data_IF_258614735585
#
_entry.id   IF_258614735585
#
_cell.length_a   1.000
_cell.length_b   1.000
_cell.length_c   1.000
_cell.angle_alpha   90.00
_cell.angle_beta   90.00
_cell.angle_gamma   90.00
#
_symmetry.space_group_name_H-M   'P 1'
#
loop_
_entity.id
_entity.type
_entity.pdbx_description
1 polymer ?
#
# COMPACT_ATOMS: atom_id res chain seq x y z
N UNK A 1 36.77 -16.05 7.46
CA UNK A 1 35.34 -16.31 7.66
C UNK A 1 34.44 -15.75 6.51
N UNK A 2 33.91 -16.95 5.58
CA UNK A 2 33.36 -16.62 4.44
C UNK A 2 31.49 -16.18 5.15
N UNK A 3 31.61 -14.63 4.66
CA UNK A 3 30.09 -14.20 4.61
C UNK A 3 29.18 -14.56 3.69
N UNK A 4 29.00 -16.15 2.64
CA UNK A 4 28.40 -16.30 1.64
C UNK A 4 27.12 -16.15 1.70
N UNK A 5 26.84 -16.71 3.00
CA UNK A 5 24.89 -16.83 3.38
C UNK A 5 24.45 -15.86 3.93
N UNK A 6 24.80 -14.56 3.97
CA UNK A 6 24.02 -13.16 4.53
C UNK A 6 23.51 -12.15 3.40
N UNK A 7 24.24 -12.42 2.08
CA UNK A 7 23.35 -12.38 0.69
C UNK A 7 21.86 -12.18 0.52
N UNK A 8 21.65 -13.95 -0.02
CA UNK A 8 20.11 -14.21 -0.25
C UNK A 8 19.41 -13.65 0.91
N UNK A 9 19.89 -13.79 2.13
CA UNK A 9 18.85 -13.75 3.40
C UNK A 9 18.10 -11.86 3.24
N UNK A 10 18.45 -11.23 2.49
CA UNK A 10 18.29 -9.86 2.66
C UNK A 10 17.55 -9.39 1.75
N UNK A 11 17.38 -10.14 0.71
CA UNK A 11 16.72 -10.31 -0.54
C UNK A 11 15.04 -11.24 -0.32
N UNK A 12 15.13 -12.08 0.15
CA UNK A 12 14.02 -13.19 0.82
C UNK A 12 13.31 -12.51 1.60
N UNK A 13 14.39 -11.51 2.49
CA UNK A 13 13.17 -11.11 3.49
C UNK A 13 12.56 -9.89 3.19
N UNK A 14 13.10 -8.74 2.23
CA UNK A 14 12.69 -7.89 1.40
C UNK A 14 11.00 -8.36 0.64
N UNK A 15 11.25 -9.87 0.10
CA UNK A 15 10.45 -10.31 -0.96
C UNK A 15 9.31 -10.76 -0.49
N UNK A 16 9.60 -10.98 1.08
CA UNK A 16 8.57 -11.59 2.02
C UNK A 16 7.62 -10.25 2.37
N UNK A 17 8.34 -9.32 2.65
CA UNK A 17 7.93 -8.07 3.02
C UNK A 17 6.79 -7.36 1.78
N UNK A 18 7.74 -7.17 0.86
CA UNK A 18 6.59 -6.85 -0.77
C UNK A 18 5.48 -7.64 -0.86
N UNK A 19 5.52 -8.88 -0.85
CA UNK A 19 4.47 -9.85 -0.72
C UNK A 19 3.39 -9.89 -0.22
N UNK A 20 3.81 -9.57 1.14
CA UNK A 20 2.29 -9.13 2.01
C UNK A 20 2.23 -8.05 1.68
N UNK A 21 2.71 -6.93 0.74
CA UNK A 21 2.08 -5.78 0.78
C UNK A 21 1.39 -5.76 -0.29
N UNK A 22 1.60 -6.38 -1.61
CA UNK A 22 1.11 -6.55 -2.83
C UNK A 22 -0.15 -7.46 -2.67
N UNK A 23 -0.08 -9.01 -2.04
CA UNK A 23 -1.05 -9.70 -2.29
C UNK A 23 -2.13 -9.22 -0.88
N UNK A 24 -1.44 -8.39 0.25
CA UNK A 24 -2.81 -8.33 1.03
C UNK A 24 -3.65 -7.36 0.81
N UNK A 25 -2.93 -5.96 0.27
CA UNK A 25 -3.76 -5.05 -0.72
C UNK A 25 -4.71 -5.33 -2.11
N UNK A 26 -4.36 -6.54 -2.72
CA UNK A 26 -5.25 -7.30 -3.62
C UNK A 26 -6.24 -8.04 -2.91
N UNK A 27 -5.86 -8.68 -1.70
CA UNK A 27 -6.88 -9.73 -1.02
C UNK A 27 -7.99 -8.88 -0.78
N UNK A 28 -7.23 -7.94 -0.04
CA UNK A 28 -8.45 -7.28 0.58
C UNK A 28 -9.60 -6.48 -0.36
N UNK A 29 -8.91 -5.13 -1.42
CA UNK A 29 -9.86 -5.31 -2.54
C UNK A 29 -10.57 -5.98 -3.16
N UNK A 30 -9.78 -7.14 -3.66
CA UNK A 30 -10.33 -7.78 -4.90
C UNK A 30 -11.42 -8.86 -4.06
N UNK A 31 -10.95 -9.21 -3.32
CA UNK A 31 -12.00 -10.25 -2.16
C UNK A 31 -12.60 -10.11 -1.56
N UNK A 32 -12.10 -9.42 -0.19
CA UNK A 32 -12.70 -8.93 0.49
C UNK A 32 -14.20 -7.76 1.08
N UNK A 33 -13.91 -7.37 0.30
CA UNK A 33 -14.69 -5.73 -0.14
C UNK A 33 -16.43 -6.57 -0.91
N UNK A 34 -16.20 -7.05 -1.90
CA UNK A 34 -17.06 -7.85 -2.74
C UNK A 34 -18.10 -8.48 -2.02
N UNK A 35 -17.32 -9.95 -0.97
CA UNK A 35 -18.42 -10.67 0.14
C UNK A 35 -18.96 -9.92 0.91
N UNK A 36 -18.22 -8.99 1.81
CA UNK A 36 -18.77 -8.04 3.12
C UNK A 36 -19.84 -7.45 2.42
N UNK A 37 -20.05 -6.65 1.16
CA UNK A 37 -21.47 -6.10 0.59
C UNK A 37 -22.16 -7.27 -0.38
N UNK A 38 -22.08 -8.64 0.14
CA UNK A 38 -22.91 -9.32 -0.28
C UNK A 38 -23.69 -9.88 1.39
N UNK A 39 -22.77 -9.84 2.48
CA UNK A 39 -23.57 -10.30 3.49
C UNK A 39 -24.21 -9.84 4.17
N UNK A 40 -23.58 -8.09 4.38
CA UNK A 40 -24.19 -7.64 5.44
C UNK A 40 -25.35 -6.22 5.21
N UNK A 41 -26.17 -5.77 5.40
CA UNK A 41 -26.16 -4.76 5.37
C UNK A 41 -25.46 -3.44 5.52
N UNK A 42 -25.32 -2.30 4.38
CA UNK A 42 -24.33 -1.40 4.30
C UNK A 42 -24.13 -0.66 5.15
N UNK A 43 -24.69 -0.36 6.48
CA UNK A 43 -24.27 0.28 7.81
C UNK A 43 -23.05 -0.90 8.34
N UNK A 44 -23.44 -2.25 8.51
CA UNK A 44 -22.91 -2.82 9.01
C UNK A 44 -21.53 -3.54 8.51
N UNK A 45 -21.53 -3.37 7.02
CA UNK A 45 -20.79 -3.83 5.83
C UNK A 45 -19.71 -2.62 6.28
N UNK A 46 -19.60 -1.12 6.34
CA UNK A 46 -18.81 -0.37 6.60
C UNK A 46 -17.98 -0.32 8.22
N UNK A 47 -18.62 -1.02 9.50
CA UNK A 47 -18.06 -0.70 10.42
C UNK A 47 -17.05 -2.09 10.24
N UNK A 48 -17.79 -3.08 9.76
CA UNK A 48 -16.49 -4.27 9.62
C UNK A 48 -15.83 -4.39 8.95
N UNK A 49 -15.49 -3.25 7.92
CA UNK A 49 -14.69 -2.77 6.97
C UNK A 49 -13.32 -2.27 7.70
N UNK A 50 -14.18 -1.38 8.35
CA UNK A 50 -13.11 -0.07 9.21
C UNK A 50 -12.01 -1.40 9.98
N UNK A 51 -13.01 -2.61 10.83
CA UNK A 51 -12.17 -3.31 11.67
C UNK A 51 -11.29 -4.03 11.07
N UNK A 52 -11.56 -4.54 9.52
CA UNK A 52 -10.43 -5.66 9.17
C UNK A 52 -9.39 -4.47 8.45
N UNK A 53 -9.44 -3.64 8.46
CA UNK A 53 -8.28 -2.32 7.25
C UNK A 53 -7.32 -1.82 8.65
N UNK A 54 -8.05 -1.88 10.26
CA UNK A 54 -6.82 -1.79 11.13
C UNK A 54 -6.48 -2.99 11.75
N UNK A 55 -6.80 -4.25 11.40
CA UNK A 55 -6.16 -4.86 11.78
C UNK A 55 -5.04 -5.43 10.33
N UNK A 56 -5.56 -4.54 9.46
CA UNK A 56 -4.94 -5.11 7.64
C UNK A 56 -3.29 -3.97 8.24
N UNK A 57 -3.50 -2.92 8.59
CA UNK A 57 -3.19 -1.74 8.79
C UNK A 57 -1.48 -1.94 10.27
N UNK A 58 -1.96 -3.31 10.70
CA UNK A 58 -0.77 -3.91 11.54
C UNK A 58 0.18 -4.44 10.99
N UNK A 59 -0.29 -5.80 10.13
CA UNK A 59 0.45 -6.70 8.74
C UNK A 59 1.49 -5.74 8.11
N UNK A 60 0.37 -4.53 7.45
CA UNK A 60 1.39 -3.31 6.80
C UNK A 60 2.43 -2.63 7.39
N UNK A 61 2.34 -2.38 8.36
CA UNK A 61 3.58 -2.11 9.53
C UNK A 61 4.58 -3.24 9.34
N UNK A 62 4.38 -3.99 9.51
CA UNK A 62 5.12 -5.59 10.37
C UNK A 62 5.70 -5.62 8.58
N UNK A 63 4.88 -5.81 7.47
CA UNK A 63 6.03 -5.79 6.44
C UNK A 63 6.57 -4.79 5.59
N UNK A 64 6.10 -3.75 5.97
CA UNK A 64 7.04 -2.40 5.64
C UNK A 64 8.41 -2.60 6.76
N UNK A 65 8.58 -2.80 8.06
CA UNK A 65 9.96 -3.17 8.69
C UNK A 65 10.54 -4.65 7.85
N UNK A 66 9.73 -5.12 7.70
CA UNK A 66 10.47 -6.43 6.72
C UNK A 66 10.80 -5.57 5.38
N UNK A 67 10.56 -5.05 4.56
CA UNK A 67 11.31 -3.95 3.49
C UNK A 67 12.60 -3.58 4.16
N UNK A 68 12.24 -2.77 5.08
CA UNK A 68 13.63 -1.68 5.25
C UNK A 68 14.54 -2.98 5.89
N UNK A 69 14.17 -3.65 6.83
CA UNK A 69 15.22 -4.62 7.36
C UNK A 69 15.99 -5.51 5.78
N UNK A 70 15.33 -5.73 5.01
CA UNK A 70 15.67 -7.12 3.53
C UNK A 70 16.66 -6.05 3.04
N UNK A 71 16.04 -4.45 3.51
CA UNK A 71 16.98 -3.84 2.54
C UNK A 71 18.76 -3.29 3.13
N UNK A 72 18.10 -3.27 4.54
CA UNK A 72 19.42 -2.45 5.79
C UNK A 72 20.37 -4.23 5.53
N UNK A 73 19.93 -5.20 5.26
CA UNK A 73 21.08 -6.00 5.51
C UNK A 73 21.41 -6.56 4.79
N UNK A 74 21.64 -5.94 3.11
CA UNK A 74 21.47 -5.99 2.22
C UNK A 74 22.60 -5.31 1.90
N UNK A 75 22.39 -4.16 2.29
CA UNK A 75 23.03 -2.90 2.67
C UNK A 75 24.67 -3.05 3.26
N UNK A 76 23.83 -3.52 4.42
CA UNK A 76 25.39 -4.02 5.02
C UNK A 76 25.78 -5.31 4.75
N UNK A 77 25.49 -6.44 4.14
CA UNK A 77 26.32 -7.53 3.46
C UNK A 77 27.20 -6.66 2.37
N UNK A 78 26.71 -5.77 1.89
CA UNK A 78 27.20 -5.23 0.28
C UNK A 78 28.72 -4.40 0.60
N UNK A 79 28.50 -4.41 1.86
CA UNK A 79 29.65 -2.56 2.44
C UNK A 79 29.56 -1.75 1.49
N UNK A 80 30.53 -0.71 2.27
CA UNK A 80 30.52 0.17 1.46
C UNK A 80 31.30 0.60 0.46
N UNK A 81 31.78 -0.40 -0.10
CA UNK A 81 32.74 -0.08 -1.37
C UNK A 81 32.32 -0.41 -3.04
N UNK A 82 30.91 0.34 -2.94
CA UNK A 82 30.72 -0.36 -4.45
C UNK A 82 29.05 0.27 -4.72
N UNK A 83 28.64 1.63 -4.70
CA UNK A 83 27.33 1.53 -4.77
C UNK A 83 27.35 2.20 -6.05
N UNK A 84 26.30 1.31 -6.70
CA UNK A 84 26.15 1.60 -8.07
C UNK A 84 24.68 2.71 -8.07
N UNK A 85 24.28 2.93 -9.04
CA UNK A 85 23.71 4.33 -9.82
C UNK A 85 22.29 3.26 -9.18
N UNK A 86 22.07 1.93 -9.77
CA UNK A 86 21.48 1.19 -10.00
C UNK A 86 20.67 1.09 -7.89
N UNK A 87 21.69 0.81 -7.25
CA UNK A 87 21.62 0.73 -5.69
C UNK A 87 20.64 2.24 -5.13
N UNK A 88 21.29 3.43 -5.34
CA UNK A 88 20.63 4.71 -5.19
C UNK A 88 19.62 4.52 -5.94
N UNK A 89 18.50 4.32 -6.88
CA UNK A 89 17.50 4.13 -7.89
C UNK A 89 16.65 2.60 -6.85
N UNK A 90 16.92 1.99 -6.30
CA UNK A 90 16.54 0.81 -5.52
C UNK A 90 16.07 2.03 -4.31
N UNK A 91 17.21 2.32 -2.98
CA UNK A 91 17.04 2.99 -2.05
C UNK A 91 16.11 3.88 -1.76
N UNK A 92 15.70 4.82 -3.27
CA UNK A 92 14.74 5.90 -3.60
C UNK A 92 13.03 5.57 -3.61
N UNK A 93 13.29 4.47 -4.32
CA UNK A 93 12.04 3.47 -4.85
C UNK A 93 12.10 2.81 -3.24
N UNK A 94 12.54 2.60 -2.80
CA UNK A 94 12.11 1.87 -1.03
C UNK A 94 11.48 2.98 0.20
N UNK A 95 12.38 3.94 -0.24
CA UNK A 95 12.41 5.03 0.99
C UNK A 95 10.58 6.14 0.23
N UNK A 96 10.60 6.07 -0.98
CA UNK A 96 9.55 6.96 -1.41
C UNK A 96 8.21 5.50 -1.26
N UNK A 97 8.15 4.51 -0.99
CA UNK A 97 7.39 3.34 -0.91
C UNK A 97 7.23 3.59 0.89
N UNK A 98 7.64 3.21 1.42
CA UNK A 98 7.85 3.80 2.95
C UNK A 98 7.42 5.03 3.00
N UNK A 99 7.82 6.09 2.75
CA UNK A 99 7.31 6.88 3.23
C UNK A 99 6.07 7.60 2.83
N UNK A 100 6.14 6.93 1.39
CA UNK A 100 3.97 6.92 1.73
C UNK A 100 3.06 5.74 2.33
N UNK A 101 3.47 4.88 2.44
CA UNK A 101 2.94 3.92 3.84
C UNK A 101 2.72 5.06 4.75
N UNK A 102 3.75 5.23 5.71
CA UNK A 102 4.09 6.00 6.64
C UNK A 102 2.78 7.42 6.44
N UNK A 103 2.81 8.13 5.65
CA UNK A 103 2.15 9.45 5.48
C UNK A 103 0.60 8.66 5.53
N UNK A 104 0.54 7.63 4.72
CA UNK A 104 -1.06 7.26 4.77
C UNK A 104 -1.67 6.67 6.23
N UNK A 105 -0.37 6.04 7.06
CA UNK A 105 -0.70 5.17 8.29
C UNK A 105 -1.23 6.33 9.32
N UNK A 106 -0.24 7.79 9.02
CA UNK A 106 -0.07 8.53 10.43
C UNK A 106 -1.34 9.78 9.72
N UNK A 107 -1.58 10.25 8.45
CA UNK A 107 -2.25 11.68 8.38
C UNK A 107 -3.81 10.65 7.95
N UNK A 108 -3.65 9.74 7.14
CA UNK A 108 -5.00 9.36 6.81
C UNK A 108 -6.08 8.47 8.03
N UNK A 109 -4.92 7.36 8.14
CA UNK A 109 -6.11 6.44 9.07
C UNK A 109 -6.85 7.34 10.47
N UNK A 110 -6.25 7.94 11.10
CA UNK A 110 -6.43 8.32 12.15
C UNK A 110 -8.18 9.13 11.63
N UNK A 111 -7.29 10.22 10.41
CA UNK A 111 -8.54 11.16 10.35
C UNK A 111 -9.92 10.40 10.21
N UNK A 112 -10.10 8.95 9.14
CA UNK A 112 -10.96 8.26 9.19
C UNK A 112 -11.46 7.92 10.20
N UNK A 113 -11.01 7.51 11.23
CA UNK A 113 -11.45 7.05 12.35
C UNK A 113 -12.10 8.22 13.54
N UNK A 114 -11.65 9.15 13.39
CA UNK A 114 -12.11 10.30 13.69
C UNK A 114 -13.56 10.59 13.28
N UNK A 115 -13.98 10.74 11.49
CA UNK A 115 -15.20 10.71 11.37
C UNK A 115 -16.32 9.59 11.35
N UNK A 116 -15.70 8.24 11.89
CA UNK A 116 -16.36 7.47 11.90
C UNK A 116 -16.65 7.67 13.10
N UNK A 117 -16.17 8.11 14.29
CA UNK A 117 -16.19 8.07 15.64
C UNK A 117 -17.28 9.32 15.82
N UNK A 118 -17.40 10.55 15.15
CA UNK A 118 -18.81 11.33 15.11
C UNK A 118 -19.66 11.21 14.50
N UNK A 119 -19.89 9.87 14.19
CA UNK A 119 -21.17 9.23 13.53
C UNK A 119 -21.42 10.51 11.98
N UNK A 120 -20.74 11.10 11.45
CA UNK A 120 -20.54 12.45 10.55
C UNK A 120 -20.42 11.53 9.06
N UNK A 121 -19.82 10.14 9.20
CA UNK A 121 -19.22 9.41 8.16
C UNK A 121 -20.10 8.20 7.20
N UNK A 122 -21.29 8.11 8.09
CA UNK A 122 -22.16 7.30 7.63
C UNK A 122 -23.59 8.01 7.42
N UNK A 123 -24.03 9.01 7.61
CA UNK A 123 -24.77 9.74 6.62
C UNK A 123 -24.65 10.22 5.40
N UNK A 124 -23.45 10.83 5.18
CA UNK A 124 -23.30 11.41 3.86
C UNK A 124 -23.13 10.06 2.55
N UNK A 125 -23.14 8.91 2.72
CA UNK A 125 -23.10 7.91 1.61
C UNK A 125 -24.10 7.93 1.39
N UNK A 126 -25.41 7.92 2.41
CA UNK A 126 -27.15 6.83 2.44
C UNK A 126 -27.69 8.98 2.04
N UNK A 127 -27.56 9.82 1.37
CA UNK A 127 -27.83 10.26 0.75
C UNK A 127 -28.56 9.57 -0.76
N UNK A 128 -29.51 9.06 -1.26
CA UNK A 128 -29.64 8.75 -2.09
C UNK A 128 -28.98 9.79 -3.49
N UNK A 129 -27.98 9.78 -4.12
CA UNK A 129 -28.43 9.73 -5.15
C UNK A 129 -29.61 9.83 -5.80
N UNK A 130 -30.95 10.72 -5.74
CA UNK A 130 -31.60 10.21 -6.21
C UNK A 130 -31.66 10.32 -7.74
N UNK A 131 -32.04 9.10 -8.30
CA UNK A 131 -32.14 8.41 -9.74
C UNK A 131 -33.64 9.27 -9.99
N UNK A 132 -32.96 10.04 -10.81
CA UNK A 132 -34.03 11.35 -11.60
C UNK A 132 -35.32 10.46 -12.36
N UNK A 133 -35.70 9.74 -11.78
CA UNK A 133 -37.04 9.24 -12.52
C UNK A 133 -37.97 8.86 -11.73
N UNK A 134 -38.52 9.89 -11.50
CA UNK A 134 -40.04 9.86 -11.05
C UNK A 134 -40.74 11.55 -10.97
N UNK A 135 -41.19 11.52 -12.21
CA UNK A 135 -42.56 12.33 -12.52
C UNK A 135 -43.13 12.26 -11.12
N UNK A 136 -43.34 13.32 -10.37
CA UNK A 136 -44.43 13.60 -9.01
C UNK A 136 -44.39 14.91 -9.47
N UNK A 137 -44.91 15.47 -10.01
CA UNK A 137 -45.95 17.24 -10.14
C UNK A 137 -46.72 17.13 -8.60
N UNK A 138 -46.18 18.11 -8.02
CA UNK A 138 -46.37 18.72 -6.86
C UNK A 138 -46.48 20.27 -6.99
N UNK A 139 -47.40 21.03 -6.76
CA UNK A 139 -47.71 22.52 -6.92
C UNK A 139 -47.12 23.03 -5.37
N UNK A 140 -45.91 23.45 -5.79
CA UNK A 140 -45.49 24.68 -5.48
C UNK A 140 -46.00 25.24 -3.72
N UNK A 141 -44.78 25.29 -2.70
CA UNK A 141 -44.59 26.08 -1.41
C UNK A 141 -42.67 26.32 -1.51
N UNK A 142 -42.75 27.88 -1.86
CA UNK A 142 -41.71 28.34 -1.88
C UNK A 142 -40.84 28.33 -0.53
N UNK A 143 -40.57 27.06 -0.37
CA UNK A 143 -39.55 27.51 1.00
C UNK A 143 -38.55 27.75 0.55
N UNK A 144 -37.73 28.80 1.54
CA UNK A 144 -36.71 28.92 0.67
C UNK A 144 -35.22 28.65 1.27
N UNK A 145 -34.95 27.19 0.67
CA UNK A 145 -34.04 26.25 1.09
C UNK A 145 -32.52 26.87 0.86
N UNK A 146 -32.36 27.52 2.60
CA UNK A 146 -30.99 27.76 2.88
C UNK A 146 -29.92 26.79 2.38
N UNK A 147 -28.97 26.87 1.25
CA UNK A 147 -28.36 26.28 0.27
C UNK A 147 -27.47 26.03 1.56
N UNK A 148 -27.16 25.47 2.15
CA UNK A 148 -26.11 24.82 3.40
C UNK A 148 -24.89 24.54 2.01
N UNK A 149 -23.53 25.51 2.01
CA UNK A 149 -22.96 24.89 1.59
C UNK A 149 -22.27 23.98 1.48
N UNK A 150 -22.73 22.58 0.55
CA UNK A 150 -21.73 21.47 1.01
C UNK A 150 -20.30 21.21 1.05
N UNK A 151 -19.70 21.89 1.68
CA UNK A 151 -18.15 21.97 2.08
C UNK A 151 -17.59 20.48 2.21
N UNK A 152 -18.64 19.88 2.45
CA UNK A 152 -18.17 18.09 3.47
C UNK A 152 -17.95 17.82 1.77
N UNK A 153 -19.01 17.41 1.06
CA UNK A 153 -18.89 16.05 -0.18
C UNK A 153 -17.48 16.82 -1.10
N UNK A 154 -17.25 17.82 -1.11
CA UNK A 154 -16.12 18.43 -1.75
C UNK A 154 -14.43 17.71 -1.06
N UNK A 155 -14.89 17.95 0.41
CA UNK A 155 -13.36 17.54 1.16
C UNK A 155 -13.46 15.58 0.58
N UNK A 156 -14.66 15.05 1.02
CA UNK A 156 -14.55 13.49 0.60
C UNK A 156 -13.59 13.31 -0.48
N UNK A 157 -14.66 14.16 -1.74
CA UNK A 157 -14.00 13.77 -3.12
C UNK A 157 -12.88 13.99 -3.38
N UNK A 158 -12.13 14.98 -2.94
CA UNK A 158 -10.54 14.91 -2.78
C UNK A 158 -9.88 14.13 -1.94
N UNK A 159 -10.39 13.79 -0.91
CA UNK A 159 -9.59 12.55 -0.03
C UNK A 159 -9.18 11.31 -0.54
N UNK A 160 -10.72 11.36 -1.24
CA UNK A 160 -10.91 9.75 -1.81
C UNK A 160 -9.90 9.98 -3.19
N UNK A 161 -9.68 10.96 -3.99
CA UNK A 161 -8.94 11.15 -5.23
C UNK A 161 -7.68 10.65 -4.78
N UNK A 162 -7.19 11.53 -3.64
CA UNK A 162 -5.64 11.42 -3.04
C UNK A 162 -5.35 10.01 -3.26
N UNK A 163 -6.32 9.56 -2.08
CA UNK A 163 -6.08 7.77 -1.35
C UNK A 163 -5.75 6.66 -2.91
N UNK A 164 -6.64 7.08 -3.74
CA UNK A 164 -6.59 6.48 -4.85
C UNK A 164 -5.07 6.14 -5.66
N UNK A 165 -5.26 7.76 -6.04
CA UNK A 165 -3.83 7.72 -6.46
C UNK A 165 -2.29 7.57 -5.86
N UNK A 166 -2.55 7.69 -4.65
CA UNK A 166 -1.74 7.37 -3.51
C UNK A 166 -1.18 5.91 -3.39
N UNK A 167 -2.59 5.03 -3.17
CA UNK A 167 -2.20 3.80 -3.62
C UNK A 167 -1.96 3.24 -4.96
N UNK A 168 -2.70 3.54 -6.35
CA UNK A 168 -1.64 2.65 -7.25
C UNK A 168 -0.27 3.52 -7.62
N UNK A 169 0.44 4.90 -6.87
CA UNK A 169 1.59 5.02 -6.98
C UNK A 169 2.17 3.81 -5.83
N UNK A 170 1.95 4.07 -5.07
CA UNK A 170 2.81 2.58 -3.74
C UNK A 170 2.75 1.60 -4.36
N UNK A 171 1.57 0.59 -5.18
CA UNK A 171 1.47 -0.67 -5.73
C UNK A 171 2.20 -0.67 -7.14
N UNK A 172 2.39 0.72 -7.59
CA UNK A 172 3.81 0.56 -8.65
C UNK A 172 5.16 0.69 -7.89
N UNK A 173 5.30 1.68 -7.16
CA UNK A 173 6.62 1.48 -6.60
C UNK A 173 6.79 0.27 -6.02
N UNK A 174 6.02 -0.74 -5.70
CA UNK A 174 6.13 -2.01 -5.17
C UNK A 174 6.66 -3.11 -6.20
N UNK A 175 5.76 -2.40 -6.88
CA UNK A 175 6.19 -3.40 -8.41
C UNK A 175 7.63 -3.43 -9.30
N UNK A 176 7.94 -2.04 -8.85
CA UNK A 176 9.00 -1.31 -9.12
C UNK A 176 10.08 -1.81 -8.45
N UNK A 177 10.25 -2.15 -7.39
CA UNK A 177 11.07 -2.52 -6.29
C UNK A 177 11.54 -4.48 -6.54
N UNK A 178 10.24 -4.96 -6.73
CA UNK A 178 10.14 -6.43 -6.75
C UNK A 178 10.42 -6.43 -8.16
N UNK A 179 10.53 -5.64 -9.27
CA UNK A 179 11.63 -6.55 -10.74
C UNK A 179 12.96 -5.75 -10.48
N UNK A 180 12.90 -4.66 -9.73
CA UNK A 180 14.70 -4.07 -9.34
C UNK A 180 15.46 -5.07 -8.84
N UNK A 181 14.57 -5.91 -8.03
CA UNK A 181 15.32 -7.20 -7.07
C UNK A 181 15.78 -7.94 -7.77
N UNK A 182 17.45 -8.07 -8.54
CA UNK A 182 17.72 -9.08 -8.91
C UNK A 182 17.08 -10.77 -8.27
N UNK A 183 16.77 -11.58 -9.11
CA UNK A 183 17.06 -12.88 -8.45
C UNK A 183 18.42 -13.05 -8.05
N UNK A 184 19.10 -13.25 -7.36
CA UNK A 184 20.60 -13.70 -7.00
C UNK A 184 20.98 -14.41 -7.86
N UNK A 185 21.33 -14.42 -9.11
CA UNK A 185 21.72 -15.46 -9.96
C UNK A 185 23.28 -15.72 -9.23
N UNK A 186 23.69 -16.57 -8.16
CA UNK A 186 24.96 -16.30 -8.00
C UNK A 186 25.70 -16.73 -9.36
N UNK A 187 26.87 -15.61 -9.43
CA UNK A 187 27.39 -15.60 -10.45
C UNK A 187 28.38 -16.90 -10.31
N UNK A 188 27.89 -18.09 -10.93
CA UNK A 188 28.80 -19.17 -10.57
C UNK A 188 30.34 -18.60 -10.82
N UNK A 189 31.11 -19.14 -9.50
CA UNK A 189 32.18 -18.97 -8.89
C UNK A 189 33.28 -19.77 -10.54
N UNK A 190 33.41 -18.94 -11.33
CA UNK A 190 33.97 -19.30 -12.76
C UNK A 190 35.20 -20.18 -11.96
N UNK A 191 35.37 -21.46 -12.56
CA UNK A 191 36.86 -22.05 -11.45
C UNK A 191 38.07 -21.35 -11.70
N UNK A 192 38.30 -21.01 -10.86
CA UNK A 192 39.65 -19.75 -10.52
C UNK A 192 40.83 -21.19 -11.56
N UNK A 193 41.19 -20.52 -12.60
CA UNK A 193 41.51 -21.19 -14.06
C UNK A 193 43.01 -22.08 -12.97
N UNK A 194 42.60 -23.41 -13.15
CA UNK A 194 43.53 -24.75 -12.76
C UNK A 194 44.90 -24.84 -14.20
N UNK A 195 45.71 -23.65 -14.61
CA UNK A 195 45.89 -23.99 -15.40
C UNK A 195 47.62 -24.18 -14.75
N UNK A 196 48.07 -24.33 -13.52
CA UNK A 196 48.85 -24.01 -13.31
C UNK A 196 49.78 -25.63 -13.26
N UNK A 197 49.36 -26.42 -13.79
CA UNK A 197 49.97 -27.81 -14.05
C UNK A 197 50.29 -28.46 -15.47
N UNK A 198 50.56 -28.09 -16.51
CA UNK A 198 50.89 -29.10 -17.72
C UNK A 198 52.05 -27.87 -18.39
N UNK A 199 53.72 -27.57 -17.94
CA UNK A 199 54.47 -27.36 -18.46
C UNK A 199 55.27 -28.66 -17.85
N UNK A 200 55.52 -29.45 -18.43
CA UNK A 200 56.75 -30.29 -18.31
C UNK A 200 57.42 -30.37 -19.58
#
# INVERSE_FOLDING_TARGET
MSNTLLFPTGTAVQGVGLALIIGGTLALGAFTAPVLFKQFARPDAGQAMTMIFRRYDMVLTVAMLLVIAGEGLRLFSAGLSGFGIVDYIRIAVVLALVGMMCFSLFNVNPKMEAMVKSGQGLQQVEQPVATAETEQSYTTEPAVEATVPDTNSTYFRETHELSEKLSKLALAAALLALIMTPFATATPQQPENIQAEYSY
#
